data_IF_656014441464
#
_entry.id   IF_656014441464
#
_cell.length_a   1.000
_cell.length_b   1.000
_cell.length_c   1.000
_cell.angle_alpha   90.00
_cell.angle_beta   90.00
_cell.angle_gamma   90.00
#
_symmetry.space_group_name_H-M   'P 1'
#
loop_
_entity.id
_entity.type
_entity.pdbx_description
1 polymer ?
#
# COMPACT_ATOMS: atom_id res chain seq x y z
N UNK A 1 -21.41 -8.37 -9.20
CA UNK A 1 -20.06 -7.49 -8.18
C UNK A 1 -19.68 -6.38 -7.64
N UNK A 2 -19.76 -5.69 -9.11
CA UNK A 2 -19.52 -4.21 -9.33
C UNK A 2 -21.07 -3.57 -8.71
N UNK A 3 -21.82 -3.51 -9.47
CA UNK A 3 -22.79 -2.95 -8.94
C UNK A 3 -23.21 -3.23 -7.62
N UNK A 4 -22.96 -4.45 -6.93
CA UNK A 4 -23.16 -4.99 -5.03
C UNK A 4 -21.79 -3.94 -4.31
N UNK A 5 -20.80 -3.67 -4.87
CA UNK A 5 -19.75 -3.13 -4.53
C UNK A 5 -20.39 -1.21 -4.33
N UNK A 6 -20.59 -0.75 -5.45
CA UNK A 6 -20.57 0.43 -5.72
C UNK A 6 -22.51 0.95 -5.11
N UNK A 7 -23.34 0.03 -4.73
CA UNK A 7 -24.30 0.06 -4.05
C UNK A 7 -24.46 0.30 -2.25
N UNK A 8 -23.12 -0.70 -1.87
CA UNK A 8 -23.02 -0.80 -0.64
C UNK A 8 -23.29 0.07 0.51
N UNK A 9 -24.21 -0.29 1.46
CA UNK A 9 -23.83 1.22 2.70
C UNK A 9 -23.33 0.76 4.07
N UNK A 10 -23.37 1.66 4.80
CA UNK A 10 -22.83 1.09 5.91
C UNK A 10 -24.37 1.06 6.63
N UNK A 11 -23.93 -0.39 7.30
CA UNK A 11 -24.89 -0.96 7.89
C UNK A 11 -26.16 -1.78 7.19
N UNK A 12 -25.88 -1.87 5.91
CA UNK A 12 -26.10 -3.30 5.03
C UNK A 12 -25.75 -4.54 5.52
N UNK A 13 -26.47 -5.15 5.56
CA UNK A 13 -25.91 -6.85 5.55
C UNK A 13 -25.01 -7.37 4.73
N UNK A 14 -24.17 -7.51 4.87
CA UNK A 14 -23.64 -8.31 3.66
C UNK A 14 -23.76 -9.58 3.77
N UNK A 15 -24.24 -10.85 2.85
CA UNK A 15 -24.06 -12.09 2.82
C UNK A 15 -23.02 -12.58 3.20
N UNK A 16 -22.85 -13.92 3.71
CA UNK A 16 -21.19 -14.66 4.07
C UNK A 16 -20.77 -15.29 2.69
N UNK A 17 -21.51 -15.98 1.92
CA UNK A 17 -21.44 -16.17 0.41
C UNK A 17 -20.03 -14.98 -0.06
N UNK A 18 -20.98 -13.78 -0.49
CA UNK A 18 -20.44 -12.79 -1.04
C UNK A 18 -18.95 -12.43 -0.58
N UNK A 19 -19.34 -11.55 0.69
CA UNK A 19 -18.20 -11.40 1.35
C UNK A 19 -16.90 -12.41 1.16
N UNK A 20 -17.27 -13.52 0.99
CA UNK A 20 -16.13 -14.64 1.29
C UNK A 20 -15.21 -14.29 -0.26
N UNK A 21 -16.57 -14.61 -1.49
CA UNK A 21 -16.55 -14.54 -2.57
C UNK A 21 -15.06 -12.97 -3.51
N UNK A 22 -15.71 -12.06 -2.65
CA UNK A 22 -15.04 -10.93 -2.88
C UNK A 22 -13.52 -10.79 -2.23
N UNK A 23 -13.48 -11.72 -1.04
CA UNK A 23 -12.17 -11.61 -0.56
C UNK A 23 -11.44 -12.75 -1.21
N UNK A 24 -11.99 -13.55 -1.87
CA UNK A 24 -11.24 -14.39 -2.99
C UNK A 24 -10.61 -13.82 -4.07
N UNK A 25 -11.77 -13.21 -4.71
CA UNK A 25 -10.84 -11.92 -6.02
C UNK A 25 -9.81 -10.80 -5.43
N UNK A 26 -10.23 -10.30 -3.83
CA UNK A 26 -8.86 -9.82 -4.12
C UNK A 26 -7.66 -10.54 -3.49
N UNK A 27 -7.75 -11.66 -2.60
CA UNK A 27 -6.55 -12.56 -3.01
C UNK A 27 -6.04 -12.78 -4.64
N UNK A 28 -6.36 -13.46 -5.18
CA UNK A 28 -6.04 -13.49 -6.24
C UNK A 28 -5.39 -12.12 -7.12
N UNK A 29 -5.94 -10.76 -6.99
CA UNK A 29 -5.73 -9.56 -7.54
C UNK A 29 -4.14 -9.55 -7.12
N UNK A 30 -3.99 -9.61 -5.29
CA UNK A 30 -2.42 -9.55 -4.53
C UNK A 30 -1.81 -10.42 -5.38
N UNK A 31 -2.14 -11.75 -5.54
CA UNK A 31 -0.92 -12.73 -6.47
C UNK A 31 -0.35 -12.20 -7.87
N UNK A 32 -1.39 -11.83 -8.55
CA UNK A 32 -1.30 -11.06 -9.86
C UNK A 32 -0.56 -10.15 -10.01
N UNK A 33 -1.42 -9.03 -9.45
CA UNK A 33 -1.31 -7.58 -9.81
C UNK A 33 -1.93 -7.66 -10.42
N UNK A 34 -2.24 -5.53 -10.66
CA UNK A 34 -3.17 -5.29 -11.89
C UNK A 34 -1.77 -4.89 -13.24
N UNK A 35 -0.92 -5.55 -13.37
CA UNK A 35 -0.42 -5.05 -14.82
C UNK A 35 -0.77 -5.86 -15.88
N UNK A 36 -1.76 -5.11 -16.92
CA UNK A 36 -2.00 -5.67 -18.04
C UNK A 36 -1.59 -6.86 -18.90
N UNK A 37 -0.48 -6.91 -19.52
CA UNK A 37 -0.03 -7.95 -19.96
C UNK A 37 -0.41 -9.68 -18.32
N UNK A 38 0.21 -9.28 -17.10
CA UNK A 38 -0.29 -10.73 -16.34
C UNK A 38 -1.73 -10.61 -16.28
N UNK A 39 -2.83 -9.97 -16.46
CA UNK A 39 -4.05 -10.18 -16.23
C UNK A 39 -4.69 -10.73 -18.00
N UNK A 40 -3.93 -10.15 -18.85
CA UNK A 40 -4.39 -10.78 -20.17
C UNK A 40 -3.96 -12.27 -20.27
N UNK A 41 -2.84 -12.89 -19.63
CA UNK A 41 -2.46 -14.09 -19.66
C UNK A 41 -2.91 -15.02 -18.68
N UNK A 42 -3.61 -14.00 -17.52
CA UNK A 42 -4.46 -15.38 -16.60
C UNK A 42 -5.88 -15.14 -16.91
N UNK A 43 -6.35 -14.44 -17.99
CA UNK A 43 -7.79 -14.84 -18.86
C UNK A 43 -7.71 -15.53 -19.57
N UNK A 44 -6.65 -15.91 -20.23
CA UNK A 44 -6.41 -16.79 -21.42
C UNK A 44 -5.96 -18.00 -20.61
N UNK A 45 -5.09 -18.29 -19.56
CA UNK A 45 -4.50 -19.45 -19.38
C UNK A 45 -5.04 -20.51 -18.11
N UNK A 46 -5.67 -19.18 -17.61
CA UNK A 46 -5.86 -19.26 -15.89
C UNK A 46 -4.50 -19.76 -15.01
N UNK A 47 -3.43 -19.81 -15.20
CA UNK A 47 -2.17 -20.75 -15.02
C UNK A 47 -1.69 -19.18 -14.33
N UNK A 48 -1.26 -19.05 -12.88
CA UNK A 48 -0.43 -18.56 -11.99
C UNK A 48 0.93 -18.63 -12.05
N UNK A 49 1.50 -19.96 -12.48
CA UNK A 49 2.79 -20.24 -12.87
C UNK A 49 3.17 -19.37 -13.90
N UNK A 50 2.26 -19.06 -15.24
CA UNK A 50 2.66 -18.64 -16.47
C UNK A 50 2.40 -17.32 -16.32
N UNK A 51 1.54 -16.70 -15.22
CA UNK A 51 1.37 -15.38 -14.79
C UNK A 51 3.31 -14.96 -14.22
N UNK A 52 3.59 -15.68 -13.37
CA UNK A 52 4.84 -15.44 -12.51
C UNK A 52 5.73 -14.98 -13.80
N UNK A 53 6.20 -16.11 -14.89
CA UNK A 53 7.23 -15.33 -16.15
C UNK A 53 6.53 -14.18 -16.11
N UNK A 54 5.80 -13.61 -17.04
CA UNK A 54 5.49 -12.44 -17.09
C UNK A 54 5.56 -11.22 -16.31
N UNK A 55 5.65 -11.43 -14.74
CA UNK A 55 5.69 -10.83 -13.57
C UNK A 55 7.42 -11.07 -13.69
N UNK A 56 7.97 -11.91 -13.87
CA UNK A 56 9.78 -11.89 -14.15
C UNK A 56 10.42 -10.87 -15.13
N UNK A 57 9.36 -11.15 -16.54
CA UNK A 57 9.78 -10.21 -17.64
C UNK A 57 10.15 -8.55 -17.21
N UNK A 58 8.34 -8.28 -16.77
CA UNK A 58 8.05 -7.02 -16.27
C UNK A 58 9.30 -6.46 -15.65
N UNK A 59 9.49 -7.36 -14.17
CA UNK A 59 10.77 -7.15 -13.50
C UNK A 59 12.13 -6.63 -14.24
N UNK A 60 12.49 -7.33 -15.08
CA UNK A 60 13.84 -6.98 -15.97
C UNK A 60 13.85 -6.35 -16.74
N UNK A 61 12.19 -6.05 -17.28
CA UNK A 61 12.45 -4.89 -18.35
C UNK A 61 12.58 -3.45 -17.55
N UNK A 62 12.41 -3.24 -16.23
CA UNK A 62 12.50 -2.32 -15.89
C UNK A 62 13.46 -2.14 -15.37
N UNK A 63 14.52 -2.96 -14.73
CA UNK A 63 15.87 -2.93 -14.50
C UNK A 63 16.69 -2.79 -14.95
N UNK A 64 16.21 -3.40 -16.84
CA UNK A 64 17.39 -3.10 -17.91
C UNK A 64 16.84 -1.35 -18.19
N UNK A 65 16.13 -0.85 -18.48
CA UNK A 65 15.58 0.12 -18.94
C UNK A 65 16.17 1.71 -18.09
N UNK A 66 16.39 1.30 -16.90
CA UNK A 66 17.23 2.13 -16.05
C UNK A 66 18.84 2.80 -16.85
N UNK A 67 19.48 1.69 -17.49
CA UNK A 67 20.73 1.40 -17.74
C UNK A 67 20.86 2.67 -18.85
N UNK A 68 19.07 2.69 -19.71
CA UNK A 68 19.32 3.76 -20.79
C UNK A 68 19.48 5.00 -20.42
N UNK A 69 18.96 5.69 -19.52
CA UNK A 69 18.24 6.77 -19.31
C UNK A 69 19.43 7.45 -17.49
N UNK A 70 20.49 6.35 -17.36
CA UNK A 70 21.50 6.68 -16.23
C UNK A 70 22.91 7.06 -16.65
N UNK A 71 23.78 7.51 -15.75
CA UNK A 71 25.05 7.30 -16.13
C UNK A 71 25.24 6.13 -15.11
N UNK A 72 26.81 5.85 -15.40
CA UNK A 72 27.10 4.02 -14.74
C UNK A 72 26.72 4.28 -13.45
N UNK A 73 27.25 5.42 -12.26
CA UNK A 73 27.36 5.91 -11.33
C UNK A 73 26.03 5.78 -10.95
N UNK A 74 25.07 6.87 -11.12
CA UNK A 74 23.83 7.00 -11.25
C UNK A 74 22.68 5.88 -11.10
N UNK A 75 22.83 4.62 -12.36
CA UNK A 75 22.52 3.16 -12.08
C UNK A 75 22.64 2.68 -10.81
N UNK A 76 23.88 2.14 -10.53
CA UNK A 76 23.87 1.73 -9.25
C UNK A 76 22.73 2.00 -8.07
N UNK A 77 22.44 3.25 -8.28
CA UNK A 77 21.78 3.72 -7.08
C UNK A 77 20.27 3.42 -7.34
N UNK A 78 19.97 3.55 -8.54
CA UNK A 78 18.16 3.32 -8.92
C UNK A 78 18.15 2.06 -8.58
N UNK A 79 19.28 0.95 -9.40
CA UNK A 79 19.34 -0.29 -9.53
C UNK A 79 19.09 -0.73 -7.30
N UNK A 80 19.73 -0.23 -6.95
CA UNK A 80 19.73 -0.67 -5.87
C UNK A 80 18.33 -0.70 -4.29
N UNK A 81 17.94 0.85 -5.04
CA UNK A 81 16.69 1.18 -4.03
C UNK A 81 15.54 0.28 -5.03
N UNK A 82 15.62 0.22 -6.52
CA UNK A 82 14.45 -1.02 -6.81
C UNK A 82 14.81 -2.29 -6.70
N UNK A 83 15.97 -3.18 -6.46
CA UNK A 83 16.02 -4.46 -6.14
C UNK A 83 15.73 -3.93 -4.43
N UNK A 84 15.94 -3.17 -3.69
CA UNK A 84 15.17 -3.59 -2.07
C UNK A 84 13.67 -3.38 -1.36
N UNK A 85 13.28 -2.35 -2.63
CA UNK A 85 12.45 -1.91 -2.27
C UNK A 85 11.52 -2.75 -2.01
N UNK A 86 11.10 -4.21 -2.49
CA UNK A 86 10.16 -5.12 -2.30
C UNK A 86 10.14 -5.86 -1.13
N UNK A 87 11.35 -5.77 -0.13
CA UNK A 87 11.53 -6.35 0.36
C UNK A 87 11.25 -5.45 1.88
N UNK A 88 11.37 -4.28 1.56
CA UNK A 88 11.25 -2.81 2.68
C UNK A 88 9.85 -2.39 2.75
N UNK A 89 8.81 -2.75 2.32
CA UNK A 89 7.51 -2.72 2.03
C UNK A 89 6.87 -2.98 3.40
N UNK A 90 6.13 -1.66 4.12
CA UNK A 90 5.65 -1.63 5.56
C UNK A 90 6.32 -1.02 6.32
N UNK A 91 8.20 -1.09 5.91
CA UNK A 91 8.56 -0.62 6.89
C UNK A 91 8.74 0.70 6.54
N UNK A 92 9.46 1.49 8.39
CA UNK A 92 9.61 2.72 8.07
C UNK A 92 11.37 2.45 7.88
N UNK A 93 11.45 3.91 7.13
CA UNK A 93 12.87 3.69 6.62
C UNK A 93 13.63 5.00 6.93
N UNK A 94 14.72 5.25 7.19
CA UNK A 94 15.67 6.56 7.15
C UNK A 94 16.50 6.32 5.50
N UNK A 95 16.96 6.93 4.77
CA UNK A 95 18.00 7.32 3.73
C UNK A 95 19.36 6.54 4.12
N UNK A 96 19.62 6.44 5.32
CA UNK A 96 20.99 5.96 5.97
C UNK A 96 20.62 4.81 5.83
N UNK A 97 19.89 4.02 6.28
CA UNK A 97 19.29 2.63 6.78
C UNK A 97 19.24 1.68 5.16
N UNK A 98 18.73 2.15 4.22
CA UNK A 98 18.32 1.60 2.95
C UNK A 98 19.47 1.18 2.63
N UNK A 99 20.99 1.71 2.25
CA UNK A 99 22.09 1.10 1.81
C UNK A 99 23.18 1.96 3.01
N UNK A 100 23.28 1.16 3.93
CA UNK A 100 24.88 2.21 4.71
C UNK A 100 26.36 2.41 3.89
N UNK A 101 26.33 1.79 2.97
CA UNK A 101 27.61 1.66 1.89
C UNK A 101 27.34 2.95 0.75
N UNK A 102 26.56 3.47 0.58
CA UNK A 102 25.91 4.70 -0.49
C UNK A 102 25.49 5.74 0.55
N UNK A 103 26.11 7.14 -0.21
CA UNK A 103 25.77 8.47 0.30
C UNK A 103 23.80 8.47 0.23
N UNK A 104 23.90 9.08 1.26
CA UNK A 104 22.23 8.86 1.27
C UNK A 104 21.84 10.07 0.48
N UNK A 105 22.36 11.07 -0.87
CA UNK A 105 21.81 12.16 -1.30
C UNK A 105 21.56 11.50 -2.95
N UNK A 106 22.33 10.68 -3.26
CA UNK A 106 22.36 10.02 -4.06
C UNK A 106 20.98 8.91 -4.21
N UNK A 107 20.77 8.41 -2.76
CA UNK A 107 19.88 7.63 -2.79
C UNK A 107 18.17 8.28 -2.77
N UNK A 108 18.35 9.91 -2.29
CA UNK A 108 17.16 10.48 -2.13
C UNK A 108 16.90 10.62 -3.80
N UNK A 109 18.23 11.12 -4.68
CA UNK A 109 17.93 11.17 -5.58
C UNK A 109 16.89 10.05 -6.54
N UNK A 110 18.13 9.20 -6.31
CA UNK A 110 17.10 7.96 -7.00
C UNK A 110 15.74 7.53 -6.66
N UNK A 111 15.41 7.35 -5.51
CA UNK A 111 14.00 7.62 -5.36
C UNK A 111 13.27 8.38 -5.87
N UNK A 112 13.52 9.35 -5.90
CA UNK A 112 12.89 10.57 -6.59
C UNK A 112 12.55 10.57 -8.11
N UNK A 113 13.59 9.67 -8.85
CA UNK A 113 14.03 9.22 -10.09
C UNK A 113 12.90 8.09 -9.98
N UNK A 114 12.60 7.39 -9.49
CA UNK A 114 11.92 5.89 -9.32
C UNK A 114 10.01 6.57 -9.19
N UNK A 115 10.41 7.53 -8.64
CA UNK A 115 8.65 8.15 -8.66
C UNK A 115 8.80 8.60 -9.51
N UNK A 116 9.59 9.44 -10.39
CA UNK A 116 8.83 9.87 -11.68
C UNK A 116 8.89 9.00 -12.74
N UNK A 117 9.22 7.90 -12.55
CA UNK A 117 9.57 6.74 -13.69
C UNK A 117 7.53 5.89 -13.13
N UNK A 118 7.38 6.17 -11.81
CA UNK A 118 6.19 5.68 -11.69
C UNK A 118 6.53 4.20 -10.82
N UNK A 119 7.76 3.62 -10.37
CA UNK A 119 7.77 2.56 -10.23
C UNK A 119 8.23 2.48 -8.73
N UNK A 120 8.34 3.05 -8.12
CA UNK A 120 8.16 3.47 -6.45
C UNK A 120 7.57 4.76 -5.73
N UNK A 121 7.00 4.38 -4.75
CA UNK A 121 6.33 5.87 -4.51
C UNK A 121 6.32 6.14 -3.11
N UNK A 122 7.57 7.03 -2.67
CA UNK A 122 7.88 7.30 -1.20
C UNK A 122 6.58 7.84 -0.24
N UNK A 123 6.45 8.02 0.82
CA UNK A 123 5.00 7.21 1.78
C UNK A 123 5.81 8.33 2.66
N UNK A 124 6.11 9.54 2.95
CA UNK A 124 6.34 10.40 3.89
C UNK A 124 5.56 10.88 5.48
N UNK A 125 6.32 10.96 6.31
CA UNK A 125 5.38 10.96 7.83
C UNK A 125 5.15 12.26 7.68
N UNK A 126 3.67 12.74 8.36
CA UNK A 126 3.50 13.78 8.57
C UNK A 126 3.06 13.76 10.05
N UNK A 127 3.07 15.12 10.52
CA UNK A 127 2.54 15.34 12.27
C UNK A 127 1.28 15.25 11.98
N UNK A 128 0.27 15.25 11.14
CA UNK A 128 -1.09 15.35 10.83
C UNK A 128 -1.81 16.27 11.58
N UNK A 129 -1.24 17.77 11.95
CA UNK A 129 -1.78 18.65 12.94
C UNK A 129 -2.95 19.78 12.04
N UNK A 130 -2.97 19.29 10.84
CA UNK A 130 -3.78 20.01 10.07
C UNK A 130 -3.31 20.14 8.57
N UNK A 131 -4.15 20.83 8.00
CA UNK A 131 -4.16 21.00 6.44
C UNK A 131 -3.75 22.19 5.73
N UNK A 132 -3.06 22.39 4.62
CA UNK A 132 -2.40 20.76 3.96
C UNK A 132 -1.68 19.99 4.46
N UNK A 133 -1.87 18.63 4.39
CA UNK A 133 -0.78 17.71 5.30
C UNK A 133 0.74 17.66 4.67
N UNK A 134 0.96 18.48 3.68
CA UNK A 134 2.08 18.49 2.69
C UNK A 134 2.98 19.30 3.86
N UNK A 135 2.47 20.33 4.53
CA UNK A 135 3.13 21.41 5.48
C UNK A 135 3.83 20.87 6.45
N UNK A 136 3.48 19.94 7.28
CA UNK A 136 4.07 18.83 8.19
C UNK A 136 4.31 17.68 7.99
N UNK A 137 5.51 17.64 7.13
CA UNK A 137 5.78 16.34 6.47
C UNK A 137 7.39 16.23 7.21
N UNK A 138 7.44 15.02 7.45
CA UNK A 138 9.11 14.69 7.95
C UNK A 138 10.14 13.83 7.03
N UNK A 139 10.56 14.33 5.55
CA UNK A 139 11.32 14.21 4.33
C UNK A 139 12.17 12.84 5.02
N UNK A 140 12.68 12.76 6.49
CA UNK A 140 14.03 11.93 6.82
C UNK A 140 13.27 10.72 7.26
N UNK A 141 11.97 10.68 7.26
CA UNK A 141 11.19 9.11 7.16
C UNK A 141 10.44 8.86 6.40
N UNK A 142 10.26 7.63 5.56
CA UNK A 142 9.44 7.13 4.79
C UNK A 142 9.08 5.67 4.82
N UNK A 143 7.87 5.25 4.07
CA UNK A 143 7.82 4.39 3.80
C UNK A 143 8.00 4.54 2.39
N UNK A 144 8.26 2.56 1.55
CA UNK A 144 8.34 2.61 -0.08
C UNK A 144 6.75 1.87 -0.21
N UNK A 145 6.22 2.47 -1.44
CA UNK A 145 5.48 0.95 -2.01
C UNK A 145 6.05 0.97 -3.48
N UNK A 146 5.65 -0.42 -4.15
CA UNK A 146 6.31 -0.92 -5.12
C UNK A 146 4.80 -0.29 -6.17
N UNK A 147 5.12 -0.56 -7.88
CA UNK A 147 4.35 0.06 -8.86
C UNK A 147 3.10 -0.92 -8.72
N UNK A 148 3.44 -2.32 -8.12
CA UNK A 148 2.53 -3.11 -8.45
C UNK A 148 2.49 -4.27 -7.04
N UNK A 149 1.20 -4.50 -6.71
CA UNK A 149 1.15 -5.74 -5.17
C UNK A 149 2.35 -7.11 -5.89
N UNK A 150 1.76 -7.80 -7.38
CA UNK A 150 2.30 -8.80 -7.49
C UNK A 150 3.62 -8.67 -8.29
N UNK A 151 3.84 -7.38 -8.75
CA UNK A 151 5.17 -7.42 -8.64
C UNK A 151 6.12 -7.34 -7.76
N UNK A 152 5.53 -6.61 -6.71
CA UNK A 152 6.51 -6.51 -5.53
C UNK A 152 6.58 -7.73 -4.69
N UNK A 153 5.76 -8.49 -4.41
CA UNK A 153 5.33 -10.04 -4.28
C UNK A 153 6.55 -10.83 -4.75
N UNK A 154 6.35 -10.87 -6.40
CA UNK A 154 7.70 -11.67 -7.20
C UNK A 154 8.99 -11.18 -6.56
N UNK A 155 9.22 -10.00 -6.71
CA UNK A 155 10.74 -9.45 -6.96
C UNK A 155 11.18 -10.13 -5.15
N UNK A 156 10.35 -9.48 -4.15
CA UNK A 156 10.28 -10.19 -2.44
C UNK A 156 10.57 -11.69 -2.73
N UNK A 157 10.34 -12.38 -3.96
CA UNK A 157 10.59 -14.27 -3.64
C UNK A 157 9.68 -14.86 -2.41
N UNK A 158 8.28 -13.86 -2.75
CA UNK A 158 7.36 -14.87 -1.30
C UNK A 158 6.82 -15.90 -1.99
N UNK A 159 6.80 -16.49 -1.38
CA UNK A 159 5.98 -17.73 -1.96
C UNK A 159 4.78 -18.23 -1.99
N UNK A 160 4.14 -18.88 -3.24
CA UNK A 160 2.48 -18.64 -3.31
C UNK A 160 1.84 -19.55 -3.15
N UNK A 161 2.53 -20.90 -2.39
CA UNK A 161 1.70 -22.01 -2.22
C UNK A 161 1.69 -21.65 -0.46
N UNK A 162 2.15 -20.73 0.23
CA UNK A 162 1.26 -19.85 1.69
C UNK A 162 0.01 -19.26 1.20
N UNK A 163 -0.07 -19.23 0.10
CA UNK A 163 -1.33 -17.80 -0.24
C UNK A 163 -2.71 -18.46 -0.72
N UNK A 164 -2.39 -20.13 -0.96
CA UNK A 164 -3.32 -20.62 -1.80
C UNK A 164 -4.43 -21.39 0.21
N UNK A 165 -3.41 -21.46 1.01
CA UNK A 165 -4.06 -21.98 2.34
C UNK A 165 -4.90 -21.08 2.80
N UNK A 166 -6.09 -21.71 3.78
CA UNK A 166 -7.18 -20.22 4.13
C UNK A 166 -6.44 -19.43 4.76
N UNK A 167 -5.44 -19.31 5.39
CA UNK A 167 -4.50 -18.45 6.20
C UNK A 167 -3.66 -17.02 5.51
N UNK A 168 -4.38 -17.06 4.59
CA UNK A 168 -3.30 -15.93 3.47
C UNK A 168 -2.44 -14.89 4.34
N UNK A 169 -2.65 -14.72 5.17
CA UNK A 169 -2.60 -13.85 6.42
C UNK A 169 -1.90 -13.79 7.18
N UNK A 170 -0.48 -14.62 7.29
CA UNK A 170 -0.34 -15.52 8.15
C UNK A 170 1.62 -14.70 8.23
N UNK A 171 2.41 -14.69 7.20
CA UNK A 171 3.68 -14.57 7.10
C UNK A 171 3.65 -13.94 6.33
N UNK A 172 4.67 -12.81 6.61
CA UNK A 172 5.13 -11.53 5.94
C UNK A 172 3.58 -10.39 5.05
N UNK A 173 2.73 -10.60 5.70
CA UNK A 173 1.43 -10.17 5.26
C UNK A 173 0.79 -8.93 5.63
N UNK A 174 0.96 -8.39 7.11
CA UNK A 174 0.89 -6.75 6.39
C UNK A 174 1.63 -5.91 5.80
N UNK A 175 2.70 -6.40 4.66
CA UNK A 175 3.41 -5.94 3.75
C UNK A 175 2.47 -6.14 2.65
N UNK A 176 1.63 -7.23 2.25
CA UNK A 176 1.28 -7.20 1.10
C UNK A 176 0.00 -6.27 1.23
N UNK A 177 -0.27 -7.03 2.62
CA UNK A 177 -1.61 -5.59 3.04
C UNK A 177 -1.65 -4.21 2.53
N UNK A 178 -0.65 -3.71 3.15
CA UNK A 178 -0.26 -2.29 3.01
C UNK A 178 0.09 -1.79 1.66
N UNK A 179 0.69 -2.57 1.01
CA UNK A 179 1.23 -2.57 -0.29
C UNK A 179 -0.16 -2.62 -1.03
N UNK A 180 -1.07 -3.57 -0.99
CA UNK A 180 -2.16 -3.35 -2.13
C UNK A 180 -3.12 -2.49 -1.66
N UNK A 181 -3.59 -1.76 -0.48
CA UNK A 181 -3.99 -0.59 0.20
C UNK A 181 -3.66 0.57 -0.02
N UNK A 182 -2.57 0.75 -0.13
CA UNK A 182 -1.35 1.79 -0.21
C UNK A 182 -1.44 2.54 -1.96
N UNK A 183 -1.77 1.61 -2.78
CA UNK A 183 -1.28 1.68 -4.00
C UNK A 183 -3.29 1.48 -4.66
N UNK A 184 -4.01 1.08 -4.09
CA UNK A 184 -5.21 1.34 -4.52
C UNK A 184 -5.41 2.62 -3.89
N UNK A 185 -5.05 2.92 -2.83
CA UNK A 185 -5.19 4.62 -2.01
C UNK A 185 -4.94 5.83 -3.22
N UNK A 186 -3.91 5.37 -3.78
CA UNK A 186 -2.75 6.14 -4.23
C UNK A 186 -3.79 5.99 -6.20
N UNK A 187 -4.18 4.85 -6.79
CA UNK A 187 -4.80 4.72 -8.04
C UNK A 187 -6.18 5.51 -7.83
N UNK A 188 -6.88 5.35 -6.98
CA UNK A 188 -8.33 6.32 -6.58
C UNK A 188 -8.50 7.75 -6.18
N UNK A 189 -7.42 8.65 -6.06
CA UNK A 189 -7.21 9.98 -6.00
C UNK A 189 -7.54 10.45 -7.76
N UNK A 190 -7.67 11.72 -7.51
CA UNK A 190 -7.68 12.50 -8.60
C UNK A 190 -6.67 12.51 -10.05
N UNK A 191 -6.93 11.93 -11.18
CA UNK A 191 -6.17 11.38 -12.07
C UNK A 191 -5.39 12.84 -12.57
N UNK A 192 -5.50 14.07 -11.80
CA UNK A 192 -5.42 15.14 -12.38
C UNK A 192 -4.13 15.87 -11.74
N UNK A 193 -4.41 15.50 -10.61
CA UNK A 193 -3.54 16.07 -9.35
C UNK A 193 -2.61 14.92 -9.12
N UNK A 194 -1.30 15.62 -8.69
CA UNK A 194 -0.15 14.32 -7.98
C UNK A 194 -1.02 13.83 -7.01
N UNK A 195 -0.60 12.07 -6.95
CA UNK A 195 -0.97 12.02 -5.59
C UNK A 195 -0.67 11.80 -4.75
N UNK A 196 -1.30 12.25 -3.37
CA UNK A 196 -0.84 12.72 -1.75
C UNK A 196 -1.26 11.52 -1.39
N UNK A 197 -0.36 11.03 -0.73
CA UNK A 197 -0.44 9.87 0.97
C UNK A 197 0.48 9.81 1.80
N UNK A 198 0.03 10.01 2.78
CA UNK A 198 0.85 9.46 3.65
C UNK A 198 1.16 8.91 4.98
N UNK A 199 1.76 8.30 6.23
CA UNK A 199 1.58 7.98 7.22
C UNK A 199 1.51 9.05 8.45
N UNK A 200 1.50 8.10 9.72
CA UNK A 200 1.72 8.69 10.71
C UNK A 200 2.68 8.08 11.38
N UNK A 201 3.87 8.64 12.11
CA UNK A 201 4.18 7.78 13.66
C UNK A 201 4.45 8.83 14.59
N UNK A 202 4.32 8.42 15.58
CA UNK A 202 4.82 9.44 16.69
C UNK A 202 6.51 9.82 17.18
N UNK A 203 6.17 11.44 17.44
CA UNK A 203 7.97 11.39 17.34
C UNK A 203 8.81 10.88 18.73
N UNK A 204 7.83 10.77 19.75
CA UNK A 204 8.24 10.21 21.15
C UNK A 204 9.58 9.03 20.88
N UNK A 205 10.48 9.87 21.46
CA UNK A 205 11.67 8.44 21.29
C UNK A 205 11.32 7.11 22.08
N UNK A 206 10.36 7.11 22.83
CA UNK A 206 10.04 6.02 23.58
C UNK A 206 8.30 5.90 23.25
N UNK A 207 7.73 6.00 22.18
CA UNK A 207 6.76 5.24 21.51
C UNK A 207 7.18 4.31 19.98
N UNK A 208 6.82 3.68 19.80
CA UNK A 208 6.81 3.19 18.72
C UNK A 208 4.91 3.00 17.84
N UNK A 209 4.56 3.89 18.19
CA UNK A 209 3.02 4.08 17.47
C UNK A 209 3.43 4.75 16.35
N UNK A 210 2.67 4.08 14.77
CA UNK A 210 2.58 4.16 13.89
C UNK A 210 1.17 4.34 12.78
N UNK A 211 0.74 4.41 12.03
CA UNK A 211 -0.70 4.53 11.64
C UNK A 211 -0.21 4.84 10.18
N UNK A 212 -0.86 3.58 9.79
CA UNK A 212 -0.66 2.95 7.90
C UNK A 212 -0.20 4.26 7.38
N UNK A 213 -1.63 4.55 6.82
CA UNK A 213 -1.99 5.97 6.18
C UNK A 213 -2.59 7.01 7.06
N UNK A 214 -2.44 8.30 6.09
CA UNK A 214 -2.96 9.59 6.52
C UNK A 214 -2.95 10.26 5.04
N UNK A 215 -4.59 10.81 4.86
CA UNK A 215 -4.81 11.23 3.58
C UNK A 215 -6.10 12.38 4.06
N UNK A 216 -6.03 13.41 3.03
CA UNK A 216 -7.37 13.93 3.08
C UNK A 216 -8.44 13.79 2.24
N UNK A 217 -9.69 13.25 2.71
CA UNK A 217 -10.98 13.56 2.13
C UNK A 217 -11.54 14.94 2.23
N UNK A 218 -11.99 15.60 1.48
CA UNK A 218 -13.00 16.54 1.48
C UNK A 218 -12.79 17.80 2.72
N UNK A 219 -11.75 18.03 3.10
CA UNK A 219 -10.83 18.54 4.05
C UNK A 219 -10.88 18.25 5.35
N UNK A 220 -11.33 16.61 5.35
CA UNK A 220 -10.65 16.02 6.72
C UNK A 220 -9.86 15.16 6.62
N UNK A 221 -8.61 15.82 7.84
CA UNK A 221 -7.51 14.53 7.65
C UNK A 221 -8.14 13.22 7.91
N UNK A 222 -8.21 11.81 7.31
CA UNK A 222 -8.62 10.33 7.32
C UNK A 222 -7.63 9.53 7.62
N UNK A 223 -7.35 8.92 9.28
CA UNK A 223 -6.34 8.10 9.48
C UNK A 223 -6.72 6.59 9.02
N UNK A 224 -6.00 6.01 8.18
CA UNK A 224 -6.04 4.27 7.74
C UNK A 224 -5.09 3.57 8.58
N UNK A 225 -5.95 2.58 9.24
CA UNK A 225 -4.93 1.26 9.75
C UNK A 225 -5.47 0.09 8.85
N UNK A 226 -4.07 -0.79 8.79
CA UNK A 226 -4.41 -1.80 7.75
C UNK A 226 -4.41 -3.17 8.49
N UNK A 227 -5.42 -3.86 8.35
CA UNK A 227 -5.21 -5.15 9.25
C UNK A 227 -5.10 -6.66 8.15
N UNK A 228 -3.96 -6.90 8.12
CA UNK A 228 -4.18 -8.03 7.48
C UNK A 228 -5.08 -9.16 7.52
N UNK A 229 -5.73 -9.65 9.08
CA UNK A 229 -6.78 -10.42 9.94
C UNK A 229 -7.68 -9.63 10.36
N UNK A 230 -8.45 -10.70 11.03
CA UNK A 230 -9.87 -9.86 11.73
C UNK A 230 -9.49 -9.34 12.96
N UNK A 231 -8.55 -10.04 13.49
CA UNK A 231 -7.78 -9.63 14.98
C UNK A 231 -6.58 -8.81 14.39
N UNK A 232 -6.15 -7.90 15.75
CA UNK A 232 -5.76 -6.38 15.66
C UNK A 232 -5.91 -5.58 16.81
N UNK A 233 -4.61 -5.15 17.44
CA UNK A 233 -4.96 -4.18 18.07
C UNK A 233 -5.22 -2.55 17.13
N UNK A 234 -5.83 -2.02 17.59
CA UNK A 234 -6.07 -0.21 16.63
C UNK A 234 -5.15 0.64 17.54
N UNK A 235 -4.48 0.35 19.26
CA UNK A 235 -3.80 1.31 19.49
C UNK A 235 -3.24 2.54 19.51
N UNK A 236 -2.70 2.61 17.89
CA UNK A 236 -1.66 3.61 17.28
C UNK A 236 -2.88 4.44 16.87
N UNK A 237 -3.76 3.92 15.92
CA UNK A 237 -4.81 4.73 15.40
C UNK A 237 -6.09 5.39 16.14
N UNK A 238 -6.27 5.18 17.57
CA UNK A 238 -7.16 5.48 18.71
C UNK A 238 -6.15 6.30 19.29
N UNK A 239 -4.76 6.13 19.47
CA UNK A 239 -3.79 7.39 20.10
C UNK A 239 -3.81 8.56 19.09
N UNK A 240 -3.37 8.33 18.30
CA UNK A 240 -3.48 9.55 16.89
C UNK A 240 -5.17 10.27 16.24
N UNK A 241 -6.25 9.42 16.30
CA UNK A 241 -7.72 10.16 16.82
C UNK A 241 -7.64 10.79 18.07
N UNK A 242 -7.38 10.51 19.08
CA UNK A 242 -7.21 11.20 20.54
C UNK A 242 -5.99 12.72 20.24
N UNK A 243 -4.80 12.29 19.93
CA UNK A 243 -4.15 12.97 19.67
C UNK A 243 -4.33 14.54 18.82
N UNK A 244 -4.97 14.15 17.54
CA UNK A 244 -5.62 15.52 16.82
C UNK A 244 -7.02 15.46 16.48
N UNK A 245 -7.60 15.09 17.54
CA UNK A 245 -9.22 15.31 17.57
C UNK A 245 -9.97 14.90 16.49
N UNK A 246 -9.58 13.77 15.47
CA UNK A 246 -10.01 13.16 14.54
C UNK A 246 -11.54 12.69 14.81
N UNK A 247 -12.50 13.28 14.16
CA UNK A 247 -13.75 12.09 14.20
C UNK A 247 -14.02 10.91 13.94
N UNK A 248 -13.30 10.31 12.88
CA UNK A 248 -13.20 9.25 12.62
C UNK A 248 -11.93 8.47 12.14
N UNK A 249 -12.06 7.45 12.99
CA UNK A 249 -10.93 6.53 12.14
C UNK A 249 -11.31 5.16 11.12
N UNK A 250 -10.38 4.60 10.01
CA UNK A 250 -10.79 3.86 9.15
C UNK A 250 -9.91 2.43 9.48
N UNK A 251 -9.99 1.12 9.60
CA UNK A 251 -9.98 0.51 9.65
C UNK A 251 -9.65 -0.87 8.21
N UNK A 252 -8.96 -0.77 7.56
CA UNK A 252 -9.02 -1.72 6.37
C UNK A 252 -9.06 -3.50 6.39
N UNK A 253 -9.95 -4.24 6.38
CA UNK A 253 -9.64 -5.91 7.19
C UNK A 253 -9.80 -6.40 6.54
N UNK A 254 -10.31 -7.90 6.66
CA UNK A 254 -11.46 -8.98 6.36
C UNK A 254 -12.15 -9.23 6.77
N UNK A 255 -12.69 -7.85 7.88
CA UNK A 255 -13.63 -8.29 8.05
C UNK A 255 -15.10 -7.34 7.37
N UNK A 256 -16.46 -7.68 7.33
CA UNK A 256 -17.47 -6.69 6.92
C UNK A 256 -17.49 -5.59 6.99
N UNK A 257 -18.14 -4.44 6.26
CA UNK A 257 -18.63 -3.01 6.01
C UNK A 257 -19.26 -2.71 7.78
N UNK A 258 -18.56 -2.71 8.57
CA UNK A 258 -19.34 -2.07 9.96
C UNK A 258 -18.73 -0.54 10.34
N UNK A 259 -19.66 0.05 11.60
CA UNK A 259 -19.40 1.10 11.99
C UNK A 259 -19.45 0.70 13.82
N UNK A 260 -17.75 0.68 14.28
CA UNK A 260 -18.01 0.16 15.96
C UNK A 260 -17.65 1.57 16.30
N UNK A 261 -18.24 2.40 16.85
CA UNK A 261 -18.47 4.00 17.83
C UNK A 261 -17.91 4.96 16.90
N UNK A 262 -16.13 5.50 16.61
CA UNK A 262 -15.72 5.84 16.10
C UNK A 262 -14.73 5.59 15.03
N UNK A 263 -15.24 4.14 14.71
CA UNK A 263 -14.16 3.41 13.64
C UNK A 263 -14.95 2.80 12.52
N UNK A 264 -14.73 3.16 11.52
CA UNK A 264 -15.04 2.53 10.10
C UNK A 264 -14.28 1.17 9.83
N UNK A 265 -14.58 -0.05 10.12
CA UNK A 265 -13.85 -1.40 9.28
C UNK A 265 -14.29 -1.43 8.06
N UNK A 266 -13.64 -1.38 6.95
CA UNK A 266 -13.84 -1.38 5.30
C UNK A 266 -13.22 -2.82 4.73
N UNK A 267 -14.17 -3.70 4.48
CA UNK A 267 -13.34 -5.08 3.70
C UNK A 267 -12.58 -4.57 2.44
N UNK A 268 -11.38 -4.99 2.16
CA UNK A 268 -10.80 -4.60 1.21
C UNK A 268 -10.99 -4.39 0.09
N UNK A 269 -11.95 -5.11 -0.42
CA UNK A 269 -12.86 -5.14 -2.04
C UNK A 269 -13.65 -3.61 -2.06
N UNK A 270 -14.17 -2.83 -0.91
CA UNK A 270 -14.39 -1.42 -0.95
C UNK A 270 -13.42 -0.44 -0.94
N UNK A 271 -12.43 -0.33 -0.99
CA UNK A 271 -11.26 0.93 -0.96
C UNK A 271 -11.51 1.39 -1.80
N UNK A 272 -12.09 0.82 -3.15
CA UNK A 272 -12.68 2.32 -4.43
C UNK A 272 -13.56 2.69 -3.71
N UNK A 273 -14.35 2.60 -2.97
CA UNK A 273 -15.46 3.04 -2.18
C UNK A 273 -15.65 4.00 -0.75
N UNK A 274 -14.25 4.03 -0.45
CA UNK A 274 -14.08 4.54 0.78
C UNK A 274 -14.60 6.13 0.98
N UNK A 275 -14.08 6.74 -0.12
CA UNK A 275 -14.91 8.04 -0.61
C UNK A 275 -16.11 8.62 -0.03
N UNK A 276 -16.87 7.35 -1.22
CA UNK A 276 -18.28 7.69 -1.08
C UNK A 276 -18.60 6.96 0.25
N UNK A 277 -18.26 6.35 1.41
CA UNK A 277 -18.11 5.81 2.73
C UNK A 277 -18.28 6.79 3.55
N UNK A 278 -17.77 7.76 3.42
CA UNK A 278 -17.00 8.64 4.06
C UNK A 278 -17.81 9.73 4.19
N UNK A 279 -18.47 9.93 3.33
CA UNK A 279 -19.25 10.84 3.50
C UNK A 279 -20.75 10.61 4.16
#
# INVERSE_FOLDING_TARGET
MIEFITQISIGDDIPDAIHQAALKLVREYMILGGMPMVIDNYLKTESIADCQEFQTLLLRTYSDDFAKYSTSARHKYLQQVYNKTPGLVGDQIKYVNLSPDMDPRYLKDAILDLKKAGVIFPIYSTAASGLPLLTHLNEKRFKLLFLDVGLMKRAAKLDIDLLFTQDLMLLDRGAIAEQFVGQELLAYQDPFDEPQLYYWSREDRNSAAEVDYVLNFDSTITAIEVKAGKTGTLRSLHLLMKEKELPLGVRIATLKLQMNDNILSVPFYLISQLKRLLK
#
